data_IF_500397549762
#
_entry.id   IF_500397549762
#
_cell.length_a   1.000
_cell.length_b   1.000
_cell.length_c   1.000
_cell.angle_alpha   90.00
_cell.angle_beta   90.00
_cell.angle_gamma   90.00
#
_symmetry.space_group_name_H-M   'P 1'
#
loop_
_entity.id
_entity.type
_entity.pdbx_description
1 polymer ?
#
# COMPACT_ATOMS: atom_id res chain seq x y z
N UNK A 1 -24.08 -16.85 -7.60
CA UNK A 1 -22.53 -17.08 -7.33
C UNK A 1 -22.17 -17.62 -5.78
N UNK A 2 -21.97 -18.86 -5.62
CA UNK A 2 -21.79 -19.40 -3.99
C UNK A 2 -20.97 -18.80 -3.47
N UNK A 3 -21.20 -18.59 -2.28
CA UNK A 3 -19.73 -18.00 -0.98
C UNK A 3 -18.35 -18.46 -1.22
N UNK A 4 -18.16 -19.23 -1.77
CA UNK A 4 -16.77 -20.34 -2.31
C UNK A 4 -15.72 -19.88 -2.88
N UNK A 5 -15.80 -18.66 -3.59
CA UNK A 5 -15.06 -17.61 -4.33
C UNK A 5 -14.34 -16.37 -3.45
N UNK A 6 -14.20 -16.38 -2.20
CA UNK A 6 -13.35 -16.00 -0.98
C UNK A 6 -12.52 -16.36 -0.51
N UNK A 7 -11.35 -16.75 -1.06
CA UNK A 7 -10.01 -17.47 -0.62
C UNK A 7 -9.55 -16.84 1.01
N UNK A 8 -9.95 -15.63 1.55
CA UNK A 8 -9.33 -14.98 2.35
C UNK A 8 -10.31 -14.58 3.42
N UNK A 9 -10.37 -13.72 4.62
CA UNK A 9 -11.61 -12.63 4.66
C UNK A 9 -10.84 -11.51 4.64
N UNK A 10 -12.23 -10.71 4.08
CA UNK A 10 -12.25 -9.39 3.43
C UNK A 10 -12.35 -8.39 4.30
N UNK A 11 -12.35 -8.46 5.50
CA UNK A 11 -12.81 -7.34 6.73
C UNK A 11 -11.51 -6.61 6.43
N UNK A 12 -11.78 -5.29 6.85
CA UNK A 12 -10.64 -4.40 6.97
C UNK A 12 -9.99 -4.87 8.61
N UNK A 13 -8.61 -4.75 8.19
CA UNK A 13 -7.39 -4.78 9.60
C UNK A 13 -6.62 -3.98 9.63
N UNK A 14 -5.99 -3.61 10.56
CA UNK A 14 -4.40 -2.75 10.84
C UNK A 14 -3.37 -3.80 10.28
N UNK A 15 -3.04 -2.63 9.44
CA UNK A 15 -1.63 -3.02 8.25
C UNK A 15 -0.43 -2.70 9.22
N UNK A 16 0.62 -3.58 8.81
CA UNK A 16 2.10 -2.97 9.54
C UNK A 16 1.99 -1.59 8.83
N UNK A 17 2.94 -0.60 9.27
CA UNK A 17 2.90 0.60 8.59
C UNK A 17 4.64 0.24 7.43
N UNK A 18 5.04 -0.21 7.92
CA UNK A 18 6.51 -0.58 7.11
C UNK A 18 6.75 -1.75 6.05
N UNK A 19 5.93 -3.19 6.92
CA UNK A 19 6.60 -4.72 6.27
C UNK A 19 4.70 -4.86 5.28
N UNK A 20 5.47 -6.25 5.12
CA UNK A 20 3.59 -6.20 4.54
C UNK A 20 2.76 -7.01 5.06
N UNK A 21 1.39 -6.81 4.49
CA UNK A 21 0.44 -7.34 5.64
C UNK A 21 -0.64 -6.56 6.65
N UNK A 22 -1.33 -7.78 7.23
CA UNK A 22 -1.74 -7.24 8.59
C UNK A 22 -1.42 -7.09 9.83
N UNK A 23 -1.36 -6.64 10.49
CA UNK A 23 -0.37 -7.11 12.74
C UNK A 23 -1.10 -8.45 13.56
N UNK A 24 -2.41 -9.10 12.65
CA UNK A 24 -2.93 -10.36 12.82
C UNK A 24 -2.10 -11.13 12.05
N UNK A 25 -1.52 -11.27 11.13
CA UNK A 25 -1.01 -12.37 10.30
C UNK A 25 0.33 -12.21 9.89
N UNK A 26 1.13 -13.14 10.69
CA UNK A 26 2.83 -13.01 10.73
C UNK A 26 3.15 -14.53 10.91
N UNK A 27 4.34 -15.21 10.58
CA UNK A 27 5.09 -16.17 10.92
C UNK A 27 5.24 -15.88 13.12
N UNK A 28 5.11 -17.14 13.19
CA UNK A 28 5.17 -17.48 15.01
C UNK A 28 6.02 -18.87 14.81
N UNK A 29 6.58 -19.03 16.15
CA UNK A 29 6.92 -20.32 16.67
C UNK A 29 5.80 -21.00 17.01
N UNK A 30 5.65 -21.99 16.91
CA UNK A 30 4.71 -23.00 17.30
C UNK A 30 5.18 -24.52 18.31
N UNK A 31 6.50 -24.66 17.81
CA UNK A 31 7.66 -25.16 18.67
C UNK A 31 8.99 -24.84 18.35
N UNK A 32 9.74 -25.75 19.12
CA UNK A 32 11.14 -24.72 18.57
C UNK A 32 12.19 -25.08 16.98
N UNK A 33 11.07 -25.80 16.04
CA UNK A 33 11.39 -26.31 15.04
C UNK A 33 10.44 -26.73 13.75
N UNK A 34 8.89 -25.27 14.28
CA UNK A 34 7.80 -25.42 13.59
C UNK A 34 7.26 -24.32 13.92
N UNK A 35 6.63 -23.53 12.54
CA UNK A 35 6.01 -22.05 13.01
C UNK A 35 4.51 -22.64 12.49
N UNK A 36 3.69 -22.07 12.36
CA UNK A 36 2.60 -21.30 12.12
C UNK A 36 2.48 -19.64 11.65
N UNK A 37 1.00 -19.60 11.02
CA UNK A 37 0.55 -18.84 10.34
C UNK A 37 -0.92 -17.76 11.37
N UNK A 38 -0.43 -16.80 12.32
CA UNK A 38 -1.33 -16.14 13.37
C UNK A 38 -2.70 -16.10 12.39
N UNK A 39 -4.15 -15.61 13.21
CA UNK A 39 -5.18 -15.03 12.73
C UNK A 39 -5.80 -15.84 12.54
N UNK A 40 -6.56 -15.29 11.81
CA UNK A 40 -7.77 -16.61 10.93
C UNK A 40 -7.95 -15.27 9.54
N UNK A 41 -7.47 -14.82 8.82
CA UNK A 41 -7.36 -14.18 8.25
C UNK A 41 -7.12 -14.76 6.45
N UNK A 42 -6.59 -16.18 6.57
CA UNK A 42 -6.11 -16.74 5.35
C UNK A 42 -6.24 -18.56 5.85
N UNK A 43 -6.69 -19.76 4.27
CA UNK A 43 -7.00 -20.66 5.14
C UNK A 43 -5.82 -21.56 5.63
N UNK A 44 -4.69 -20.74 5.54
CA UNK A 44 -3.13 -21.43 6.27
C UNK A 44 -2.98 -20.85 7.90
N UNK A 45 -3.94 -20.39 8.07
CA UNK A 45 -3.70 -19.40 9.36
C UNK A 45 -3.83 -20.36 10.56
N UNK A 46 -3.21 -20.88 11.36
CA UNK A 46 -3.45 -21.67 12.58
C UNK A 46 -2.87 -23.27 12.46
N UNK A 47 -3.07 -23.44 10.81
CA UNK A 47 -1.86 -24.57 10.13
C UNK A 47 -0.37 -24.68 10.52
N UNK A 48 -0.12 -25.48 12.09
CA UNK A 48 1.26 -26.16 11.92
C UNK A 48 2.06 -26.55 10.98
N UNK A 49 3.36 -25.76 10.45
CA UNK A 49 4.21 -26.22 9.71
C UNK A 49 5.65 -27.03 10.07
N UNK A 50 5.60 -28.14 10.10
CA UNK A 50 6.43 -28.92 11.28
C UNK A 50 8.06 -28.88 10.29
N UNK A 51 8.43 -28.64 8.78
CA UNK A 51 9.42 -29.31 7.68
C UNK A 51 9.38 -27.43 7.45
N UNK A 52 9.04 -26.64 7.46
CA UNK A 52 9.12 -25.10 6.94
C UNK A 52 10.33 -25.13 7.27
N UNK A 53 10.52 -24.94 8.85
CA UNK A 53 11.65 -24.55 9.33
C UNK A 53 13.21 -25.13 8.41
N UNK A 54 13.16 -26.56 8.37
CA UNK A 54 14.09 -27.51 7.86
C UNK A 54 14.40 -27.22 6.16
N UNK A 55 13.29 -26.80 5.50
CA UNK A 55 13.40 -26.85 3.85
C UNK A 55 13.65 -25.12 3.97
N UNK A 56 13.75 -24.33 4.65
CA UNK A 56 14.40 -23.11 4.31
C UNK A 56 15.61 -23.41 5.22
N UNK A 57 16.31 -23.57 6.03
CA UNK A 57 17.57 -24.25 5.98
C UNK A 57 18.45 -24.86 5.35
N UNK A 58 17.41 -26.10 4.59
CA UNK A 58 18.35 -26.67 3.55
C UNK A 58 18.57 -25.80 2.31
N UNK A 59 17.69 -24.96 1.68
CA UNK A 59 17.83 -24.01 0.64
C UNK A 59 18.59 -23.24 0.97
N UNK A 60 18.96 -22.42 1.59
CA UNK A 60 19.22 -21.04 1.81
C UNK A 60 20.82 -21.89 2.53
N UNK A 61 21.24 -22.74 3.24
CA UNK A 61 22.31 -23.08 3.88
C UNK A 61 22.69 -22.87 4.49
N UNK A 62 21.65 -22.72 5.65
CA UNK A 62 21.51 -21.84 6.77
C UNK A 62 21.73 -22.62 8.34
N UNK A 63 22.27 -22.42 9.22
CA UNK A 63 22.51 -22.70 10.59
C UNK A 63 20.88 -23.05 10.94
N UNK A 64 20.62 -24.23 12.12
CA UNK A 64 19.11 -24.15 12.73
C UNK A 64 18.94 -22.82 12.90
N UNK A 65 17.33 -22.54 12.39
CA UNK A 65 16.80 -21.37 13.27
C UNK A 65 15.92 -21.29 13.88
N UNK A 66 16.13 -20.30 14.96
CA UNK A 66 15.70 -20.61 16.72
C UNK A 66 14.69 -19.11 16.42
N UNK A 67 14.02 -19.06 17.66
CA UNK A 67 13.28 -17.54 17.92
C UNK A 67 14.36 -16.31 18.34
N UNK A 68 15.57 -16.81 18.91
CA UNK A 68 16.49 -15.83 18.73
C UNK A 68 16.83 -14.88 17.96
N UNK A 69 17.04 -15.47 16.96
CA UNK A 69 17.41 -15.23 15.41
C UNK A 69 16.33 -14.07 15.12
N UNK A 70 14.92 -13.88 15.76
CA UNK A 70 14.13 -13.36 15.03
C UNK A 70 14.44 -11.29 15.37
N UNK A 71 14.57 -10.75 14.17
CA UNK A 71 15.38 -9.25 14.16
C UNK A 71 14.25 -8.60 14.88
N UNK A 72 15.11 -7.59 15.62
CA UNK A 72 14.23 -6.75 16.51
C UNK A 72 13.86 -5.72 15.61
N UNK A 73 12.81 -5.41 15.80
CA UNK A 73 11.94 -4.51 15.24
C UNK A 73 11.79 -3.07 15.72
N UNK A 74 12.43 -1.95 14.94
CA UNK A 74 12.63 -0.78 15.64
C UNK A 74 12.60 0.65 14.73
N UNK A 75 12.01 0.71 14.33
CA UNK A 75 11.86 1.86 13.33
C UNK A 75 12.02 3.01 13.54
N UNK A 76 12.35 4.22 12.74
CA UNK A 76 12.92 5.19 13.48
C UNK A 76 12.57 6.26 12.84
N UNK A 77 11.27 7.27 13.47
CA UNK A 77 10.65 8.33 13.26
C UNK A 77 11.38 9.85 13.62
N UNK A 78 12.68 9.78 14.19
CA UNK A 78 13.20 10.77 14.22
C UNK A 78 13.95 11.01 12.73
N UNK A 79 12.54 11.87 11.94
CA UNK A 79 12.90 12.57 10.88
C UNK A 79 13.31 13.65 10.35
N UNK A 80 14.13 14.40 9.84
CA UNK A 80 14.71 15.52 9.41
C UNK A 80 13.03 16.20 9.06
N UNK A 81 12.67 17.76 9.65
CA UNK A 81 12.18 18.63 9.93
C UNK A 81 11.79 19.04 8.08
N UNK A 82 10.31 18.76 8.30
CA UNK A 82 10.24 18.96 6.44
C UNK A 82 10.37 20.02 5.90
N UNK A 83 10.53 19.94 4.55
CA UNK A 83 11.31 21.85 3.84
C UNK A 83 9.80 21.91 3.37
N UNK A 84 9.34 23.06 3.99
CA UNK A 84 7.74 23.76 4.12
C UNK A 84 7.78 24.76 2.96
N UNK A 85 7.10 24.63 2.27
CA UNK A 85 7.11 26.14 1.15
C UNK A 85 5.88 26.93 2.04
N UNK A 86 6.22 28.30 2.36
CA UNK A 86 5.19 28.87 2.97
C UNK A 86 4.28 28.92 2.77
N UNK A 87 3.73 29.53 1.65
CA UNK A 87 2.94 30.20 0.65
C UNK A 87 2.12 28.95 0.54
N UNK A 88 2.67 27.29 -0.31
CA UNK A 88 2.19 26.39 -0.49
C UNK A 88 1.01 26.35 1.16
N UNK A 89 1.92 25.93 1.73
CA UNK A 89 1.39 25.63 3.05
C UNK A 89 0.39 26.07 3.82
N UNK A 90 0.11 27.31 3.76
CA UNK A 90 -0.66 28.54 4.30
C UNK A 90 -1.98 28.39 3.42
N UNK A 91 -1.57 28.23 1.78
CA UNK A 91 -2.94 28.28 0.95
C UNK A 91 -3.55 26.38 1.32
N UNK A 92 -2.81 25.71 2.00
CA UNK A 92 -3.57 24.26 2.13
C UNK A 92 -4.13 24.55 3.12
N UNK A 93 -3.61 25.25 4.54
CA UNK A 93 -4.46 25.20 5.72
C UNK A 93 -5.62 26.42 5.82
N UNK A 94 -5.45 27.07 4.26
CA UNK A 94 -6.81 27.93 4.22
C UNK A 94 -7.56 27.24 3.14
N UNK A 95 -7.44 26.03 2.03
CA UNK A 95 -8.46 25.35 1.67
C UNK A 95 -8.76 23.93 2.30
N UNK A 96 -8.32 23.51 3.20
CA UNK A 96 -8.91 22.13 3.08
C UNK A 96 -8.54 22.21 4.92
N UNK A 97 -9.74 21.39 5.32
CA UNK A 97 -9.20 21.09 7.07
C UNK A 97 -8.64 20.31 7.30
N UNK A 98 -7.90 20.41 9.38
CA UNK A 98 -6.90 19.87 9.63
C UNK A 98 -6.93 18.31 9.42
N UNK A 99 -7.69 17.02 9.03
CA UNK A 99 -8.09 15.92 8.77
C UNK A 99 -7.75 15.43 7.36
N UNK A 100 -7.32 16.60 6.23
CA UNK A 100 -6.90 16.04 5.26
C UNK A 100 -5.44 16.28 4.98
N UNK A 101 -4.40 16.52 5.59
CA UNK A 101 -2.97 16.25 5.66
C UNK A 101 -2.54 15.94 7.17
N UNK A 102 -0.86 15.83 6.76
CA UNK A 102 -0.35 15.64 8.29
C UNK A 102 1.04 15.52 7.78
N UNK A 103 2.04 16.31 9.05
CA UNK A 103 3.33 16.29 8.99
C UNK A 103 3.92 15.27 9.87
N UNK A 104 3.10 14.68 10.26
CA UNK A 104 3.62 13.03 11.44
C UNK A 104 5.01 13.01 10.46
N UNK A 105 6.17 12.27 11.36
CA UNK A 105 7.14 11.86 10.81
C UNK A 105 6.71 10.06 10.68
N UNK A 106 5.44 9.33 11.31
CA UNK A 106 5.66 8.41 10.92
C UNK A 106 4.61 8.08 9.60
N UNK A 107 3.36 8.99 9.37
CA UNK A 107 2.63 9.11 8.19
C UNK A 107 4.15 9.93 6.62
N UNK A 108 4.76 10.77 7.23
CA UNK A 108 5.75 10.58 5.78
C UNK A 108 6.98 9.91 5.57
N UNK A 109 7.18 9.04 6.38
CA UNK A 109 7.45 7.93 6.86
C UNK A 109 7.39 6.93 5.43
N UNK A 110 6.04 6.21 6.07
CA UNK A 110 5.39 5.30 5.61
C UNK A 110 4.83 5.66 3.88
N UNK A 111 5.18 7.38 3.70
CA UNK A 111 4.78 7.75 2.15
C UNK A 111 5.76 7.69 1.77
N UNK A 112 6.89 7.34 1.87
CA UNK A 112 8.02 7.80 1.37
C UNK A 112 9.24 6.33 0.57
N UNK A 113 8.44 5.08 0.78
CA UNK A 113 8.93 3.83 0.21
C UNK A 113 8.05 3.10 -0.14
N UNK A 114 8.14 2.01 -0.58
CA UNK A 114 7.05 0.82 -1.38
C UNK A 114 7.35 -0.60 -0.72
N UNK A 115 7.33 -1.50 -1.31
CA UNK A 115 7.77 -2.84 -1.05
C UNK A 115 8.75 -3.31 -1.69
N UNK A 116 9.73 -2.16 -2.54
CA UNK A 116 10.91 -2.38 -3.36
C UNK A 116 11.67 -3.77 -2.99
N UNK A 117 12.62 -4.14 -1.91
CA UNK A 117 13.33 -5.04 -1.84
C UNK A 117 13.63 -5.29 -0.07
N UNK A 118 14.00 -7.05 0.24
CA UNK A 118 14.09 -7.38 1.53
C UNK A 118 15.24 -6.31 2.51
N UNK A 119 16.19 -5.59 1.58
CA UNK A 119 17.07 -4.85 1.99
C UNK A 119 16.27 -3.67 2.40
N UNK A 120 15.56 -2.79 1.60
CA UNK A 120 14.83 -1.58 2.10
C UNK A 120 14.05 -1.68 3.58
N UNK A 121 13.14 -2.97 3.12
CA UNK A 121 12.35 -3.08 4.21
C UNK A 121 13.40 -3.52 5.35
N UNK A 122 13.90 -4.24 5.52
CA UNK A 122 15.01 -4.71 6.59
C UNK A 122 15.82 -3.25 7.46
N UNK A 123 15.77 -2.39 6.50
CA UNK A 123 17.06 -1.47 6.79
C UNK A 123 15.82 -0.10 7.32
N UNK A 124 14.18 -0.01 7.23
CA UNK A 124 13.64 0.50 7.59
C UNK A 124 13.09 0.42 8.71
N UNK A 125 13.00 -1.37 9.47
CA UNK A 125 12.57 -2.04 10.18
C UNK A 125 13.52 -1.86 11.54
N UNK A 126 14.61 -1.54 10.84
CA UNK A 126 15.72 -1.61 11.99
C UNK A 126 16.26 -0.69 12.41
N UNK A 127 15.50 0.60 11.69
CA UNK A 127 15.70 2.14 12.11
C UNK A 127 16.37 3.21 11.07
N UNK A 128 17.16 2.53 10.04
CA UNK A 128 17.67 2.98 9.29
C UNK A 128 16.52 3.95 8.48
N UNK A 129 16.93 5.14 8.22
CA UNK A 129 16.06 6.11 7.40
C UNK A 129 16.50 6.25 5.87
N UNK A 130 15.62 6.17 5.31
CA UNK A 130 15.50 6.79 3.58
C UNK A 130 16.36 7.89 3.17
N UNK A 131 17.22 8.43 2.51
CA UNK A 131 18.10 9.35 2.08
C UNK A 131 17.07 10.73 1.94
N UNK A 132 15.47 10.45 1.42
CA UNK A 132 15.08 11.74 1.27
C UNK A 132 13.30 11.22 1.35
N UNK A 133 12.58 11.81 2.14
CA UNK A 133 11.51 11.54 2.74
C UNK A 133 11.04 12.79 1.70
N UNK A 134 9.16 12.25 2.23
CA UNK A 134 8.28 13.60 1.62
C UNK A 134 7.82 14.58 3.08
N UNK A 135 7.83 15.81 2.76
CA UNK A 135 7.45 16.83 3.46
C UNK A 135 6.05 17.03 4.39
N UNK A 136 5.19 16.31 3.86
CA UNK A 136 3.88 16.57 3.99
C UNK A 136 2.77 15.46 2.94
N UNK A 137 2.28 14.73 3.86
CA UNK A 137 0.99 14.04 3.30
C UNK A 137 -0.59 14.78 2.91
N UNK A 138 -1.11 14.44 2.08
CA UNK A 138 -2.18 15.27 1.61
C UNK A 138 -3.27 14.36 1.48
N UNK A 139 -4.57 14.05 1.63
CA UNK A 139 -5.56 12.69 1.41
C UNK A 139 -6.86 13.41 1.01
N UNK A 140 -6.53 13.73 -0.08
CA UNK A 140 -7.50 14.12 -1.55
C UNK A 140 -9.22 13.17 -1.18
N UNK A 141 -10.42 13.91 -0.92
CA UNK A 141 -11.34 13.31 -0.95
C UNK A 141 -12.80 12.95 -2.24
N UNK A 142 -12.31 13.47 -3.15
CA UNK A 142 -12.91 13.67 -4.56
C UNK A 142 -12.22 14.47 -5.38
N UNK A 143 -12.44 14.46 -6.87
CA UNK A 143 -11.54 14.98 -7.98
C UNK A 143 -11.60 17.01 -7.72
N UNK A 144 -12.25 17.28 -7.30
CA UNK A 144 -12.20 18.82 -7.06
C UNK A 144 -10.59 19.36 -5.78
N UNK A 145 -10.42 18.44 -5.06
CA UNK A 145 -9.38 18.24 -4.16
C UNK A 145 -8.17 17.81 -4.88
N UNK A 146 -8.32 16.80 -5.78
CA UNK A 146 -6.90 16.78 -6.36
C UNK A 146 -6.72 18.08 -7.02
N UNK A 147 -7.31 18.75 -8.08
CA UNK A 147 -7.37 19.76 -9.14
C UNK A 147 -6.81 20.96 -8.03
N UNK A 148 -7.42 21.47 -7.12
CA UNK A 148 -6.96 22.53 -6.18
C UNK A 148 -5.54 22.14 -5.83
N UNK A 149 -5.13 20.88 -5.36
CA UNK A 149 -3.69 20.34 -4.88
C UNK A 149 -2.98 20.57 -6.02
N UNK A 150 -3.25 20.11 -7.35
CA UNK A 150 -2.26 20.10 -8.15
C UNK A 150 -1.80 21.83 -8.88
N UNK A 151 -3.40 22.55 -9.01
CA UNK A 151 -2.96 24.10 -8.69
C UNK A 151 -2.31 25.06 -8.08
N UNK A 152 -2.55 24.77 -6.99
CA UNK A 152 -1.34 25.12 -5.78
C UNK A 152 -0.28 24.59 -5.70
N UNK A 153 -0.06 23.25 -6.19
CA UNK A 153 1.29 23.05 -6.13
C UNK A 153 2.22 23.77 -7.35
N UNK A 154 1.49 23.82 -8.71
CA UNK A 154 2.01 24.51 -9.76
C UNK A 154 2.31 25.61 -9.57
N UNK A 155 1.60 27.00 -8.82
CA UNK A 155 1.80 28.19 -8.51
C UNK A 155 3.18 28.26 -7.62
N UNK A 156 3.12 27.04 -6.58
CA UNK A 156 4.03 27.25 -5.57
C UNK A 156 5.67 26.84 -6.12
N UNK A 157 5.89 25.97 -7.11
CA UNK A 157 7.17 25.04 -7.18
C UNK A 157 7.02 23.62 -6.34
N UNK A 158 5.98 23.01 -5.99
CA UNK A 158 6.01 21.94 -5.48
C UNK A 158 6.06 20.69 -5.85
N UNK A 159 6.60 19.46 -5.46
CA UNK A 159 6.82 18.40 -6.20
C UNK A 159 5.63 17.48 -5.54
N UNK A 160 5.11 16.82 -6.24
CA UNK A 160 3.83 15.57 -5.24
C UNK A 160 3.96 14.57 -6.23
N UNK A 161 3.88 13.29 -5.25
CA UNK A 161 3.97 12.20 -5.49
C UNK A 161 2.56 11.39 -5.70
N UNK A 162 2.12 10.84 -6.49
CA UNK A 162 0.64 10.04 -5.72
C UNK A 162 1.04 9.06 -5.32
N UNK A 163 0.12 8.85 -4.45
CA UNK A 163 0.40 7.62 -3.27
C UNK A 163 -0.80 6.59 -3.64
N UNK A 164 -0.90 5.67 -3.40
CA UNK A 164 -2.32 4.79 -3.35
C UNK A 164 -1.78 3.67 -2.69
N UNK A 165 -1.46 1.95 -3.02
CA UNK A 165 -2.03 0.82 -1.43
C UNK A 165 0.01 0.96 -1.09
N UNK A 166 0.60 1.85 -1.70
CA UNK A 166 2.36 1.39 -1.21
C UNK A 166 3.31 0.31 -1.43
N UNK A 167 2.45 -0.41 -2.55
CA UNK A 167 2.87 -2.07 -2.66
C UNK A 167 3.84 -1.74 -3.96
N UNK A 168 4.53 -1.38 -4.67
CA UNK A 168 5.05 -0.92 -5.45
C UNK A 168 7.10 -1.66 -4.89
N UNK A 169 7.16 -2.18 -6.24
CA UNK A 169 8.33 -2.81 -6.35
C UNK A 169 9.44 -2.39 -7.53
N UNK A 170 9.28 -1.20 -6.91
CA UNK A 170 9.96 -0.45 -8.22
C UNK A 170 10.84 1.13 -7.69
N UNK A 171 10.71 0.82 -6.76
CA UNK A 171 11.18 2.44 -6.31
C UNK A 171 10.11 3.59 -6.55
N UNK A 172 9.01 3.75 -7.03
CA UNK A 172 8.24 4.38 -7.66
C UNK A 172 7.70 5.70 -6.57
N UNK A 173 8.25 5.37 -5.66
CA UNK A 173 7.61 6.23 -4.30
C UNK A 173 8.72 6.72 -3.78
N UNK A 174 9.72 6.20 -3.96
CA UNK A 174 11.32 6.83 -3.60
C UNK A 174 11.59 8.33 -3.74
N UNK A 175 12.02 9.48 -2.85
CA UNK A 175 11.77 10.58 -3.21
C UNK A 175 13.77 11.03 -3.31
N UNK A 176 14.01 11.39 -4.84
CA UNK A 176 15.04 11.83 -5.27
C UNK A 176 16.20 13.14 -4.64
N UNK A 177 17.57 12.11 -3.74
CA UNK A 177 18.57 13.62 -2.81
C UNK A 177 18.28 15.11 -3.70
N UNK A 178 18.21 14.97 -4.95
CA UNK A 178 18.20 15.80 -5.69
C UNK A 178 17.16 17.25 -5.82
N UNK A 179 16.18 16.54 -5.37
CA UNK A 179 14.71 17.47 -5.05
C UNK A 179 15.12 18.08 -4.28
N UNK A 180 14.69 19.34 -4.46
CA UNK A 180 15.43 20.45 -3.24
C UNK A 180 13.67 21.24 -3.04
N UNK A 181 12.83 21.05 -3.65
CA UNK A 181 11.49 22.14 -3.61
C UNK A 181 10.76 20.68 -2.40
N UNK A 182 10.01 21.39 -1.44
CA UNK A 182 8.93 20.55 -0.88
C UNK A 182 8.14 19.59 -1.86
N UNK A 183 7.91 18.43 -0.91
CA UNK A 183 7.49 17.33 -2.20
C UNK A 183 6.34 16.69 -1.05
N UNK A 184 5.59 16.39 -1.36
CA UNK A 184 4.15 16.11 -1.18
C UNK A 184 3.29 14.83 -1.56
N UNK A 185 3.21 13.81 -0.81
CA UNK A 185 2.83 12.62 -1.26
C UNK A 185 0.95 13.27 -1.03
N UNK A 186 0.36 12.49 -2.20
CA UNK A 186 -1.21 12.91 -2.46
C UNK A 186 -1.67 11.51 -2.11
N UNK A 187 -2.36 10.93 -1.22
CA UNK A 187 -2.72 9.86 -0.72
C UNK A 187 -4.12 9.56 -1.28
N UNK A 188 -4.23 8.93 -2.68
CA UNK A 188 -5.54 8.83 -3.38
C UNK A 188 -6.57 7.91 -1.97
N UNK A 189 -6.04 7.35 -1.22
CA UNK A 189 -7.12 6.03 -0.77
C UNK A 189 -8.41 6.06 -0.27
N UNK A 190 -8.63 7.92 0.08
CA UNK A 190 -10.31 8.40 0.57
C UNK A 190 -10.55 8.79 -0.83
N UNK A 191 -10.57 8.64 -2.06
CA UNK A 191 -11.31 8.41 -3.37
C UNK A 191 -11.12 6.50 -3.45
N UNK A 192 -11.99 6.41 -2.98
CA UNK A 192 -12.54 4.88 -3.04
C UNK A 192 -14.06 4.49 -3.41
N UNK A 193 -14.39 5.06 -4.13
CA UNK A 193 -15.98 4.85 -4.50
C UNK A 193 -16.34 4.56 -6.06
N UNK A 194 -16.92 3.40 -6.22
CA UNK A 194 -17.85 3.29 -7.46
C UNK A 194 -18.82 4.05 -7.61
N UNK A 195 -18.27 5.36 -8.66
CA UNK A 195 -19.17 6.69 -8.62
C UNK A 195 -20.66 6.36 -9.59
N UNK A 196 -20.42 5.32 -10.47
CA UNK A 196 -21.54 4.19 -11.08
C UNK A 196 -21.62 2.88 -12.19
N UNK A 197 -22.06 2.14 -12.14
CA UNK A 197 -21.97 1.26 -13.00
C UNK A 197 -23.17 1.20 -14.29
N UNK A 198 -23.12 1.16 -14.86
CA UNK A 198 -23.71 0.31 -16.22
C UNK A 198 -23.21 -0.94 -16.65
N UNK A 199 -24.61 -1.70 -16.63
CA UNK A 199 -25.37 -2.83 -16.22
C UNK A 199 -25.12 -3.37 -17.55
N UNK A 200 -25.65 -2.33 -18.66
CA UNK A 200 -25.61 -2.35 -20.27
C UNK A 200 -24.33 -2.63 -20.74
N UNK A 201 -23.48 -1.95 -20.78
CA UNK A 201 -22.25 -1.64 -21.42
C UNK A 201 -21.07 -2.54 -20.65
N UNK A 202 -21.46 -3.14 -19.27
CA UNK A 202 -20.58 -3.33 -18.24
C UNK A 202 -19.24 -2.94 -18.11
N UNK A 203 -19.54 -1.72 -17.84
CA UNK A 203 -18.93 -0.59 -17.59
C UNK A 203 -18.86 -0.36 -15.61
N UNK A 204 -17.92 0.15 -15.61
CA UNK A 204 -18.09 1.34 -14.10
C UNK A 204 -17.41 2.20 -14.10
N UNK A 205 -17.26 3.44 -13.38
CA UNK A 205 -16.66 4.63 -13.16
C UNK A 205 -16.37 4.19 -11.93
N UNK A 206 -14.84 4.77 -11.87
CA UNK A 206 -14.69 4.43 -10.12
C UNK A 206 -13.04 5.18 -9.38
N UNK A 207 -13.19 5.46 -8.30
CA UNK A 207 -12.58 6.72 -7.95
C UNK A 207 -11.00 5.69 -8.01
N UNK A 208 -9.96 6.39 -8.20
CA UNK A 208 -8.64 5.88 -8.52
C UNK A 208 -7.63 5.20 -7.35
N UNK A 209 -8.31 5.70 -5.85
CA UNK A 209 -7.65 5.18 -4.84
C UNK A 209 -8.47 3.90 -3.83
N UNK A 210 -9.65 3.31 -4.71
CA UNK A 210 -10.01 2.08 -3.99
C UNK A 210 -8.90 0.90 -4.27
N UNK A 211 -8.72 0.54 -3.19
CA UNK A 211 -8.37 -0.77 -3.19
C UNK A 211 -8.86 -2.01 -3.97
N UNK A 212 -7.91 -3.16 -4.23
CA UNK A 212 -8.89 -4.27 -5.32
C UNK A 212 -9.48 -4.99 -4.42
N UNK A 213 -9.43 -5.18 -3.40
CA UNK A 213 -10.48 -5.77 -2.16
C UNK A 213 -11.30 -5.36 -1.99
N UNK A 214 -11.65 -3.63 -2.23
CA UNK A 214 -13.15 -3.49 -2.26
C UNK A 214 -13.39 -3.23 -3.19
N UNK A 215 -12.98 -3.01 -4.54
CA UNK A 215 -13.47 -2.81 -5.78
C UNK A 215 -14.43 -4.46 -6.18
N UNK A 216 -13.72 -5.64 -5.85
CA UNK A 216 -14.16 -7.11 -6.23
C UNK A 216 -15.05 -6.81 -5.25
N UNK A 217 -15.00 -6.57 -3.61
CA UNK A 217 -16.20 -6.83 -2.52
C UNK A 217 -17.39 -6.16 -3.09
N UNK A 218 -17.40 -4.24 -3.57
CA UNK A 218 -18.71 -3.52 -4.06
C UNK A 218 -19.33 -4.64 -5.36
N UNK A 219 -18.53 -4.56 -6.30
CA UNK A 219 -18.85 -4.98 -7.77
C UNK A 219 -19.33 -6.49 -7.45
N UNK A 220 -18.81 -7.28 -6.38
CA UNK A 220 -19.67 -8.72 -6.30
C UNK A 220 -20.78 -8.73 -5.20
N UNK A 221 -21.52 -7.59 -4.34
CA UNK A 221 -22.51 -7.44 -4.31
C UNK A 221 -23.40 -7.05 -5.17
N UNK A 222 -22.93 -6.50 -6.14
CA UNK A 222 -23.97 -6.28 -7.49
C UNK A 222 -24.18 -7.38 -8.97
N UNK A 223 -23.05 -8.24 -8.53
CA UNK A 223 -23.43 -9.50 -9.77
C UNK A 223 -22.06 -9.11 -10.24
N UNK A 224 -20.82 -8.74 -10.16
CA UNK A 224 -20.43 -8.13 -11.08
C UNK A 224 -18.69 -8.58 -10.56
N UNK A 225 -17.50 -8.47 -11.25
CA UNK A 225 -16.65 -8.74 -11.02
C UNK A 225 -15.42 -7.62 -11.93
N UNK A 226 -14.73 -7.05 -11.65
CA UNK A 226 -13.67 -6.96 -13.15
C UNK A 226 -12.56 -7.67 -13.52
N UNK A 227 -12.31 -8.63 -12.23
CA UNK A 227 -11.26 -9.83 -12.70
C UNK A 227 -9.57 -9.86 -12.57
N UNK A 228 -9.67 -8.39 -12.39
CA UNK A 228 -8.15 -7.84 -12.24
C UNK A 228 -7.61 -8.33 -10.94
N UNK A 229 -6.51 -9.02 -10.67
CA UNK A 229 -6.24 -9.63 -9.64
C UNK A 229 -4.92 -10.19 -9.78
N UNK A 230 -4.05 -9.29 -9.00
CA UNK A 230 -2.71 -8.84 -8.94
C UNK A 230 -2.10 -9.59 -7.53
N UNK A 231 -1.50 -10.24 -7.09
CA UNK A 231 -1.26 -10.88 -5.50
C UNK A 231 -1.13 -9.54 -4.82
N UNK A 232 -0.57 -8.26 -4.93
CA UNK A 232 -1.17 -7.24 -4.18
C UNK A 232 -2.43 -6.43 -3.87
N UNK A 233 -3.35 -7.34 -4.60
CA UNK A 233 -5.02 -6.80 -4.57
C UNK A 233 -5.75 -6.58 -3.21
N UNK A 234 -5.25 -7.01 -1.99
CA UNK A 234 -5.73 -6.27 -0.72
C UNK A 234 -5.65 -4.78 -0.47
N UNK A 235 -4.23 -4.60 -1.26
CA UNK A 235 -3.86 -3.31 -0.71
C UNK A 235 -3.32 -2.43 -2.07
N UNK A 236 -3.17 -2.63 -3.12
CA UNK A 236 -2.83 -1.96 -4.14
C UNK A 236 -4.17 -1.31 -5.11
N UNK A 237 -4.35 -0.40 -5.14
CA UNK A 237 -5.39 0.75 -5.80
C UNK A 237 -5.52 0.60 -7.30
N UNK A 238 -6.73 0.90 -7.95
CA UNK A 238 -6.95 1.00 -9.54
C UNK A 238 -5.99 1.83 -10.08
N UNK A 239 -5.80 3.54 -9.60
CA UNK A 239 -4.96 4.29 -9.80
C UNK A 239 -3.51 3.36 -10.42
N UNK A 240 -2.80 3.05 -9.02
CA UNK A 240 -1.84 2.08 -9.33
C UNK A 240 -1.26 1.24 -10.01
N UNK A 241 -2.57 0.47 -10.19
CA UNK A 241 -2.41 -0.55 -11.62
C UNK A 241 -2.01 0.18 -12.71
N UNK A 242 -3.35 0.93 -12.83
CA UNK A 242 -2.88 1.70 -14.15
C UNK A 242 -1.89 2.71 -14.14
N UNK A 243 -1.40 3.29 -13.21
CA UNK A 243 0.28 3.97 -13.35
C UNK A 243 1.48 3.11 -13.60
N UNK A 244 1.07 1.79 -13.46
CA UNK A 244 2.33 0.59 -13.18
C UNK A 244 2.09 -0.76 -14.45
N UNK A 245 0.87 -0.35 -15.62
CA UNK A 245 0.53 -1.57 -15.94
C UNK A 245 0.71 -2.75 -15.58
N UNK A 246 -0.08 -3.03 -14.41
CA UNK A 246 -0.43 -4.02 -13.37
C UNK A 246 -0.79 -5.56 -14.37
N UNK A 247 0.01 -6.49 -14.27
CA UNK A 247 -0.89 -7.70 -14.63
C UNK A 247 -1.73 -8.73 -13.47
N UNK A 248 -2.17 -8.95 -13.86
CA UNK A 248 -3.38 -9.86 -12.57
C UNK A 248 -3.65 -11.23 -12.80
N UNK A 249 -4.11 -12.16 -11.90
CA UNK A 249 -3.30 -13.88 -12.48
C UNK A 249 -4.87 -14.02 -13.47
N UNK A 250 -5.62 -13.23 -13.38
CA UNK A 250 -6.55 -14.55 -13.90
C UNK A 250 -7.22 -13.06 -15.59
N UNK A 251 -5.82 -12.78 -16.14
CA UNK A 251 -5.93 -11.98 -17.29
C UNK A 251 -6.17 -12.75 -18.55
N UNK A 252 -5.63 -14.37 -18.90
CA UNK A 252 -6.45 -14.90 -19.77
C UNK A 252 -8.19 -14.73 -19.95
N UNK A 253 -8.33 -14.34 -19.42
CA UNK A 253 -9.67 -14.42 -19.36
C UNK A 253 -10.71 -12.89 -19.14
N UNK A 254 -9.70 -11.90 -18.65
CA UNK A 254 -10.25 -10.96 -18.17
C UNK A 254 -9.39 -9.60 -18.66
N UNK A 255 -8.52 -10.53 -19.08
CA UNK A 255 -7.20 -8.81 -19.58
C UNK A 255 -6.32 -8.39 -18.94
N UNK A 256 -5.15 -7.63 -19.18
CA UNK A 256 -4.31 -7.16 -18.26
C UNK A 256 -5.01 -5.88 -17.88
N UNK A 257 -4.61 -4.79 -17.15
CA UNK A 257 -5.25 -3.09 -17.07
C UNK A 257 -5.51 -2.80 -17.91
N UNK A 258 -4.34 -2.65 -19.43
CA UNK A 258 -4.24 -1.96 -20.32
C UNK A 258 -5.70 -2.62 -21.24
N UNK A 259 -6.08 -3.58 -21.01
CA UNK A 259 -7.08 -3.86 -21.97
C UNK A 259 -8.48 -3.88 -20.88
N UNK A 260 -8.60 -3.79 -19.80
CA UNK A 260 -10.18 -3.59 -18.86
C UNK A 260 -10.29 -1.47 -19.28
N UNK A 261 -9.38 -0.98 -19.27
CA UNK A 261 -9.58 0.36 -19.01
C UNK A 261 -9.40 0.99 -20.43
#
# INVERSE_FOLDING_TARGET
MDDQDVYYDPSEGERYPHKWGYLDTRFEFDSPHSVRVTGNRYPICGYTMPNFLSFVEEVLDLPPIREEDKVVEHPNYDLPDPILNTGFWEAVQTRFEDDYYSLDASERLIHSHGQLSVDEIYRIMTGALPDRVVDLVIYPREEADVKAIIDLAGEHDVCLVPFGGGTNVSAALAVSVEEKRMTVSVDMRQMNRILWLDEENFLACVEAGISGKRLESDLREKGYTSGHDPDSIEFSTLGGWIATNASGMKKNKYGNIEDIV
#
